data_IF_185059813778
#
_entry.id   IF_185059813778
#
_cell.length_a   1.000
_cell.length_b   1.000
_cell.length_c   1.000
_cell.angle_alpha   90.00
_cell.angle_beta   90.00
_cell.angle_gamma   90.00
#
_symmetry.space_group_name_H-M   'P 1'
#
loop_
_entity.id
_entity.type
_entity.pdbx_description
1 polymer ?
#
# COMPACT_ATOMS: atom_id res chain seq x y z
N UNK A 1 -28.15 11.50 -6.20
CA UNK A 1 -29.14 10.63 -5.57
C UNK A 1 -28.24 10.07 -4.81
N UNK A 2 -27.77 10.58 -3.69
CA UNK A 2 -26.38 9.52 -2.66
C UNK A 2 -27.31 7.97 -2.59
N UNK A 3 -26.59 7.05 -2.47
CA UNK A 3 -27.11 5.64 -1.83
C UNK A 3 -25.98 5.58 0.08
N UNK A 4 -26.79 5.68 0.81
CA UNK A 4 -26.07 5.50 2.03
C UNK A 4 -25.34 4.45 1.90
N UNK A 5 -24.11 4.50 3.30
CA UNK A 5 -23.43 3.10 3.65
C UNK A 5 -23.98 1.99 3.64
N UNK A 6 -25.23 1.54 4.44
CA UNK A 6 -25.55 0.60 5.11
C UNK A 6 -26.12 -0.68 4.44
N UNK A 7 -26.27 -0.21 2.89
CA UNK A 7 -26.37 -1.49 2.09
C UNK A 7 -25.74 -2.42 2.04
N UNK A 8 -24.64 -2.49 2.07
CA UNK A 8 -23.39 -3.70 1.09
C UNK A 8 -22.70 -3.95 1.84
N UNK A 9 -22.91 -4.51 3.50
CA UNK A 9 -22.25 -5.54 3.87
C UNK A 9 -22.59 -7.16 4.27
N UNK A 10 -23.27 -7.42 3.02
CA UNK A 10 -23.35 -8.95 2.72
C UNK A 10 -21.96 -9.22 2.53
N UNK A 11 -21.57 -10.74 3.30
CA UNK A 11 -19.68 -11.18 3.26
C UNK A 11 -19.81 -11.21 1.64
N UNK A 12 -18.61 -10.92 1.62
CA UNK A 12 -17.88 -11.36 0.24
C UNK A 12 -17.22 -12.92 0.64
N UNK A 13 -17.55 -13.50 -0.27
CA UNK A 13 -17.00 -15.21 0.19
C UNK A 13 -15.45 -14.88 0.11
N UNK A 14 -15.12 -15.90 1.06
CA UNK A 14 -13.28 -15.79 1.21
C UNK A 14 -12.95 -16.27 -0.43
N UNK A 15 -12.10 -15.78 -0.82
CA UNK A 15 -11.91 -16.41 -2.14
C UNK A 15 -11.19 -17.46 -1.66
N UNK A 16 -10.22 -18.17 -3.10
CA UNK A 16 -10.02 -19.59 -2.60
C UNK A 16 -8.83 -19.52 -1.55
N UNK A 17 -8.83 -20.11 -0.67
CA UNK A 17 -8.04 -19.87 0.07
C UNK A 17 -6.18 -20.89 -0.27
N UNK A 18 -6.39 -21.16 -1.39
CA UNK A 18 -5.07 -22.09 -2.07
C UNK A 18 -4.69 -20.94 -3.16
N UNK A 19 -4.34 -19.78 -3.18
CA UNK A 19 -3.98 -19.17 -4.14
C UNK A 19 -3.12 -18.52 -3.39
N UNK A 20 -1.52 -18.56 -3.63
CA UNK A 20 -0.51 -18.33 -3.11
C UNK A 20 -0.19 -16.26 -2.72
N UNK A 21 -0.11 -16.07 -1.91
CA UNK A 21 0.42 -14.17 -1.88
C UNK A 21 1.03 -14.00 -2.75
N UNK A 22 0.90 -12.83 -3.00
CA UNK A 22 1.28 -12.14 -4.49
C UNK A 22 2.00 -10.78 -4.41
N UNK A 23 2.78 -10.13 -5.68
CA UNK A 23 2.60 -8.72 -5.31
C UNK A 23 1.52 -8.25 -5.39
N UNK A 24 1.37 -7.17 -5.25
CA UNK A 24 -0.47 -6.24 -5.74
C UNK A 24 -1.48 -6.72 -4.63
N UNK A 25 -0.87 -7.74 -4.10
CA UNK A 25 -2.61 -8.07 -2.93
C UNK A 25 -2.40 -7.04 -1.93
N UNK A 26 -3.70 -6.76 -1.40
CA UNK A 26 -4.22 -6.05 -0.90
C UNK A 26 -4.93 -6.49 0.38
N UNK A 27 -4.74 -6.41 1.38
CA UNK A 27 -4.42 -6.68 3.19
C UNK A 27 -5.72 -5.87 3.99
N UNK A 28 -6.57 -5.77 4.51
CA UNK A 28 -6.93 -5.22 6.06
C UNK A 28 -6.89 -5.74 6.92
N UNK A 29 -6.81 -4.73 7.86
CA UNK A 29 -5.96 -5.11 9.65
C UNK A 29 -4.27 -5.76 9.59
N UNK A 30 -3.86 -5.34 8.80
CA UNK A 30 -2.50 -4.98 9.29
C UNK A 30 -2.02 -4.82 10.05
N UNK A 31 -1.40 -5.44 11.36
CA UNK A 31 -0.64 -4.94 12.57
C UNK A 31 0.54 -3.49 12.40
N UNK A 32 0.83 -2.59 12.06
CA UNK A 32 1.70 -1.82 11.78
C UNK A 32 2.14 -1.41 12.86
N UNK A 33 4.00 -0.82 13.40
CA UNK A 33 4.03 -0.78 14.42
C UNK A 33 5.31 -0.02 13.70
N UNK A 34 5.26 1.47 14.66
CA UNK A 34 6.47 2.51 14.14
C UNK A 34 6.95 3.36 15.01
N UNK A 35 7.65 4.17 14.86
CA UNK A 35 8.09 5.10 16.26
C UNK A 35 7.22 6.88 15.60
N UNK A 36 6.77 7.55 17.00
CA UNK A 36 5.92 8.99 16.44
C UNK A 36 6.85 9.65 16.06
N UNK A 37 7.12 10.38 14.85
CA UNK A 37 7.60 11.52 14.40
C UNK A 37 7.92 12.67 15.19
N UNK A 38 7.19 12.57 16.20
CA UNK A 38 8.12 14.18 17.00
C UNK A 38 8.69 13.79 18.23
N UNK A 39 9.43 13.51 18.81
CA UNK A 39 10.52 12.57 19.47
C UNK A 39 11.81 13.12 18.98
N UNK A 40 12.20 14.33 19.16
CA UNK A 40 13.67 14.54 19.11
C UNK A 40 15.02 14.09 19.96
N UNK A 41 14.34 13.69 21.18
CA UNK A 41 14.88 13.09 22.53
C UNK A 41 14.82 11.40 22.78
N UNK A 42 15.25 10.59 22.02
CA UNK A 42 15.26 9.22 22.41
C UNK A 42 14.81 8.81 24.03
N UNK A 43 13.50 9.08 25.02
CA UNK A 43 13.49 8.54 26.03
C UNK A 43 13.89 6.94 26.35
N UNK A 44 14.17 6.51 27.64
CA UNK A 44 14.25 5.39 27.21
C UNK A 44 13.27 4.43 27.72
N UNK A 45 11.98 5.37 27.85
CA UNK A 45 10.64 5.18 27.78
C UNK A 45 9.77 4.96 26.73
N UNK A 46 10.10 5.42 25.73
CA UNK A 46 9.30 5.43 23.89
C UNK A 46 9.17 4.08 23.96
N UNK A 47 7.83 4.31 23.35
CA UNK A 47 7.16 3.07 23.06
C UNK A 47 6.66 3.04 21.40
N UNK A 48 7.00 2.35 20.81
CA UNK A 48 6.11 1.91 19.54
C UNK A 48 5.06 2.15 19.41
N UNK A 49 4.49 2.60 18.66
CA UNK A 49 3.11 2.78 18.21
C UNK A 49 2.56 1.99 17.37
N UNK A 50 1.35 1.36 16.95
CA UNK A 50 0.45 0.49 16.63
C UNK A 50 -0.74 0.87 16.30
N UNK A 51 -0.95 0.60 15.09
CA UNK A 51 -2.29 0.90 14.14
C UNK A 51 -2.70 -0.21 13.23
N UNK A 52 -3.60 -0.49 13.00
CA UNK A 52 -3.99 -1.58 12.10
C UNK A 52 -4.51 -0.61 10.83
N UNK A 53 -3.96 -1.19 8.81
CA UNK A 53 -3.79 -0.62 8.53
C UNK A 53 -3.93 -1.23 7.14
N UNK A 54 -4.92 -0.74 6.23
CA UNK A 54 -4.96 -1.10 4.40
C UNK A 54 -3.71 -1.40 4.15
N UNK A 55 -2.71 -2.46 3.38
CA UNK A 55 -1.73 -2.88 2.78
C UNK A 55 -2.02 -3.13 1.53
N UNK A 56 -0.57 -2.52 0.65
CA UNK A 56 -0.55 -3.82 -0.79
C UNK A 56 1.02 -4.32 -0.53
N UNK A 57 1.33 -5.36 -1.02
CA UNK A 57 2.29 -6.27 -1.20
C UNK A 57 2.93 -5.70 -2.08
N UNK A 58 4.46 -4.79 -1.93
CA UNK A 58 5.24 -4.07 -3.02
C UNK A 58 6.28 -5.36 -3.44
N UNK A 59 6.94 -6.54 -2.95
CA UNK A 59 7.95 -7.50 -3.21
C UNK A 59 7.58 -8.24 -4.63
N UNK A 60 8.07 -8.63 -5.06
CA UNK A 60 7.90 -9.18 -6.48
C UNK A 60 7.22 -10.60 -6.03
N UNK A 61 6.63 -10.69 -6.86
CA UNK A 61 6.05 -12.56 -6.70
C UNK A 61 7.07 -13.62 -6.92
N UNK A 62 8.05 -13.39 -7.47
CA UNK A 62 9.42 -14.44 -7.67
C UNK A 62 10.07 -14.49 -6.68
N UNK A 63 9.97 -13.45 -5.62
CA UNK A 63 10.60 -13.43 -4.43
C UNK A 63 9.94 -14.21 -3.04
N UNK A 64 8.73 -14.04 -3.52
CA UNK A 64 7.69 -14.90 -2.45
C UNK A 64 7.65 -15.72 -2.60
N UNK A 65 7.52 -16.65 -3.99
CA UNK A 65 7.13 -17.97 -4.52
C UNK A 65 8.60 -18.69 -3.96
N UNK A 66 9.39 -18.33 -4.00
CA UNK A 66 10.84 -18.92 -3.58
C UNK A 66 10.93 -19.48 -2.56
N UNK A 67 10.29 -18.81 -1.23
CA UNK A 67 10.21 -18.81 -0.16
C UNK A 67 11.77 -18.04 0.34
N UNK A 68 12.35 -17.47 -0.97
CA UNK A 68 14.04 -16.64 -0.38
C UNK A 68 13.63 -15.82 0.67
N UNK A 69 12.69 -15.34 1.00
CA UNK A 69 12.08 -13.93 2.17
C UNK A 69 11.27 -14.30 2.89
N UNK A 70 11.41 -14.54 4.28
CA UNK A 70 10.61 -14.54 5.25
C UNK A 70 9.54 -13.08 5.49
N UNK A 71 9.63 -12.26 4.68
CA UNK A 71 9.29 -11.00 4.82
C UNK A 71 9.09 -10.18 3.59
N UNK A 72 7.82 -9.64 3.61
CA UNK A 72 7.51 -8.40 2.30
C UNK A 72 7.76 -6.67 2.60
N UNK A 73 7.84 -6.31 1.45
CA UNK A 73 7.88 -4.82 2.04
C UNK A 73 6.55 -4.82 1.44
N UNK A 74 5.52 -3.74 2.49
CA UNK A 74 4.34 -3.88 1.47
C UNK A 74 4.19 -1.55 1.83
N UNK A 75 3.22 -1.42 1.28
CA UNK A 75 2.64 0.14 1.68
C UNK A 75 1.57 0.07 1.89
N UNK A 76 0.86 1.54 2.46
CA UNK A 76 -0.24 1.78 3.18
C UNK A 76 -1.06 2.06 2.14
N UNK A 77 -2.33 2.08 2.58
CA UNK A 77 -3.26 2.19 1.29
C UNK A 77 -4.58 2.94 2.09
N UNK A 78 -4.52 4.30 1.41
CA UNK A 78 -5.45 4.75 2.32
C UNK A 78 -6.95 5.23 1.34
N UNK A 79 -8.10 5.38 2.27
CA UNK A 79 -9.20 5.67 1.31
C UNK A 79 -9.29 7.10 1.10
N UNK A 80 -9.66 7.23 -0.21
CA UNK A 80 -9.62 8.11 -0.95
C UNK A 80 -10.17 9.34 0.10
N UNK A 81 -11.42 9.03 0.06
CA UNK A 81 -12.81 9.42 0.58
C UNK A 81 -12.64 9.93 2.34
N UNK A 82 -12.03 9.16 2.66
CA UNK A 82 -11.59 9.19 4.63
C UNK A 82 -10.75 10.46 4.38
N UNK A 83 -9.70 10.75 3.86
CA UNK A 83 -8.64 11.54 3.84
C UNK A 83 -9.59 12.96 3.64
N UNK A 84 -10.82 13.17 2.59
CA UNK A 84 -11.42 13.72 2.42
C UNK A 84 -11.91 14.65 3.41
N UNK A 85 -12.84 13.46 3.70
CA UNK A 85 -13.92 13.50 4.66
C UNK A 85 -12.94 14.24 6.18
N UNK A 86 -11.87 14.33 6.54
CA UNK A 86 -10.79 14.31 7.54
C UNK A 86 -9.97 15.34 7.37
N UNK A 87 -10.18 16.16 6.54
CA UNK A 87 -9.54 17.27 5.57
C UNK A 87 -8.37 17.46 5.41
N UNK A 88 -7.44 15.92 5.47
CA UNK A 88 -6.12 15.90 5.53
C UNK A 88 -5.66 15.65 4.10
N UNK A 89 -6.55 15.78 3.05
CA UNK A 89 -6.40 15.96 1.59
C UNK A 89 -7.68 16.80 1.15
N UNK A 90 -7.67 17.48 0.18
CA UNK A 90 -8.76 18.17 -0.67
C UNK A 90 -9.30 17.17 -1.85
N UNK A 91 -10.34 17.16 -1.86
CA UNK A 91 -10.64 16.43 -3.02
C UNK A 91 -10.57 17.14 -4.68
N UNK A 92 -10.19 18.13 -4.54
CA UNK A 92 -9.71 18.55 -6.18
C UNK A 92 -8.28 18.90 -6.12
N UNK A 93 -7.36 18.73 -5.32
CA UNK A 93 -5.64 17.80 -4.95
C UNK A 93 -5.51 16.25 -5.58
N UNK A 94 -6.55 15.62 -5.58
CA UNK A 94 -6.88 14.23 -5.80
C UNK A 94 -7.05 14.34 -6.60
N UNK A 95 -7.98 14.93 -7.73
CA UNK A 95 -8.55 14.98 -9.02
C UNK A 95 -7.47 15.54 -9.93
N UNK A 96 -6.96 16.34 -9.33
CA UNK A 96 -6.31 16.97 -10.60
C UNK A 96 -4.68 17.09 -10.32
N UNK A 97 -4.31 16.26 -9.64
CA UNK A 97 -2.61 15.83 -9.37
C UNK A 97 -2.28 14.07 -9.09
N UNK A 98 -3.30 13.85 -7.82
CA UNK A 98 -3.04 12.82 -7.86
C UNK A 98 -3.37 11.29 -8.81
N UNK A 99 -4.42 11.50 -9.45
CA UNK A 99 -4.93 10.82 -10.39
C UNK A 99 -4.06 10.62 -11.82
N UNK A 100 -3.21 11.97 -12.14
CA UNK A 100 -2.20 12.07 -13.01
C UNK A 100 -1.24 11.66 -12.88
N UNK A 101 -0.66 11.11 -11.55
CA UNK A 101 0.37 10.56 -11.21
C UNK A 101 1.42 11.17 -11.11
N UNK A 102 1.09 13.00 -10.57
CA UNK A 102 2.27 14.54 -10.63
C UNK A 102 2.49 14.31 -8.90
N UNK A 103 2.01 13.51 -7.97
CA UNK A 103 2.64 13.78 -6.79
C UNK A 103 3.55 12.87 -6.04
N UNK A 104 4.43 12.75 -5.91
CA UNK A 104 6.08 12.55 -5.59
C UNK A 104 5.00 11.20 -4.36
N UNK A 105 5.59 9.96 -4.74
CA UNK A 105 5.24 8.60 -3.66
C UNK A 105 3.88 8.75 -3.34
N UNK A 106 3.03 9.04 -4.30
CA UNK A 106 1.12 8.91 -4.14
C UNK A 106 0.89 7.97 -5.58
N UNK A 107 0.16 6.66 -5.02
CA UNK A 107 0.13 6.25 -6.53
C UNK A 107 -1.53 5.73 -6.46
N UNK A 108 -2.10 5.90 -7.11
CA UNK A 108 -3.70 5.91 -7.19
C UNK A 108 -4.29 4.62 -8.04
N UNK A 109 -5.04 4.50 -6.81
CA UNK A 109 -6.10 3.06 -7.30
C UNK A 109 -7.67 3.70 -7.34
N UNK A 110 -8.28 3.79 -8.65
CA UNK A 110 -9.33 3.32 -8.88
C UNK A 110 -10.56 2.50 -7.83
N UNK A 111 -11.81 2.81 -7.71
CA UNK A 111 -12.53 2.08 -7.52
C UNK A 111 -13.14 1.17 -8.85
N UNK A 112 -13.09 -0.75 -8.57
CA UNK A 112 -13.06 -1.23 -9.32
C UNK A 112 -14.69 -2.34 -9.42
N UNK A 113 -15.45 -2.59 -9.80
CA UNK A 113 -16.75 -3.48 -10.18
C UNK A 113 -16.33 -5.01 -9.63
N UNK A 114 -14.49 -5.18 -9.73
CA UNK A 114 -14.76 -7.09 -9.64
C UNK A 114 -13.99 -6.53 -8.37
N UNK A 115 -13.89 -5.63 -7.33
CA UNK A 115 -13.33 -5.09 -6.11
C UNK A 115 -14.43 -3.95 -5.40
N UNK A 116 -15.80 -4.64 -5.31
CA UNK A 116 -16.69 -3.20 -4.85
C UNK A 116 -16.35 -3.51 -3.59
N UNK A 117 -15.74 -3.94 -2.69
CA UNK A 117 -15.32 -3.06 -1.23
C UNK A 117 -14.25 -2.73 -1.24
N UNK A 118 -13.58 -2.14 -2.56
CA UNK A 118 -12.37 -1.40 -2.46
C UNK A 118 -12.86 -0.05 -2.94
N UNK A 119 -12.82 0.75 -1.84
CA UNK A 119 -13.03 2.53 -2.33
C UNK A 119 -12.13 2.74 -3.38
N UNK A 120 -11.63 4.00 -4.11
CA UNK A 120 -10.65 4.64 -4.32
C UNK A 120 -10.02 5.15 -3.28
N UNK A 121 -8.58 4.54 -3.59
CA UNK A 121 -7.78 4.74 -2.64
C UNK A 121 -5.91 4.73 -3.09
N UNK A 122 -5.57 5.58 -2.19
CA UNK A 122 -3.93 6.22 -2.43
C UNK A 122 -2.75 5.08 -1.99
N UNK A 123 -2.43 4.78 -2.52
CA UNK A 123 -0.96 3.61 -2.00
C UNK A 123 0.18 4.87 -1.37
N UNK A 124 0.57 5.11 -0.44
CA UNK A 124 1.50 5.87 0.25
C UNK A 124 2.95 5.01 0.12
N UNK A 125 3.74 5.15 -1.22
CA UNK A 125 4.77 4.47 -1.59
C UNK A 125 6.10 5.24 -0.88
N UNK A 126 5.36 6.20 0.35
CA UNK A 126 6.65 6.76 1.20
C UNK A 126 6.68 6.22 2.56
N UNK A 127 5.16 5.55 3.06
CA UNK A 127 5.09 4.80 4.36
C UNK A 127 5.15 3.22 4.22
N UNK A 128 6.52 2.91 3.72
CA UNK A 128 6.53 1.56 3.74
C UNK A 128 6.83 0.64 5.14
N UNK A 129 6.83 -0.51 4.94
CA UNK A 129 6.88 -1.64 6.15
C UNK A 129 7.36 -2.61 5.73
N UNK A 130 7.79 -3.13 6.72
CA UNK A 130 8.74 -4.63 6.34
C UNK A 130 7.55 -5.87 7.11
N UNK A 131 7.01 -6.31 6.51
CA UNK A 131 5.99 -7.17 7.01
C UNK A 131 6.41 -8.24 7.41
N UNK A 132 6.46 -9.33 8.50
CA UNK A 132 6.83 -11.14 8.11
C UNK A 132 5.59 -11.84 7.15
N UNK A 133 6.08 -12.70 6.01
CA UNK A 133 5.09 -13.56 5.83
C UNK A 133 4.36 -14.17 6.01
N UNK A 134 4.08 -14.88 7.49
CA UNK A 134 3.03 -15.83 8.29
C UNK A 134 2.06 -14.71 8.52
N UNK A 135 2.71 -13.41 9.21
CA UNK A 135 1.06 -12.58 9.36
C UNK A 135 0.61 -12.17 8.18
N UNK A 136 0.97 -11.84 7.14
CA UNK A 136 0.13 -11.81 5.91
C UNK A 136 -0.81 -12.50 5.40
N UNK A 137 -0.01 -13.90 5.29
CA UNK A 137 -1.12 -15.41 4.69
C UNK A 137 -1.78 -15.65 5.92
N UNK A 138 -1.14 -15.20 7.65
CA UNK A 138 -2.38 -15.68 8.91
C UNK A 138 -3.95 -14.48 8.42
N UNK A 139 -3.30 -13.14 8.15
CA UNK A 139 -4.89 -12.23 7.60
C UNK A 139 -5.69 -12.52 6.31
N UNK A 140 -5.06 -12.79 5.36
CA UNK A 140 -5.41 -13.56 4.14
C UNK A 140 -6.32 -14.72 4.35
N UNK A 141 -5.74 -16.25 5.60
CA UNK A 141 -6.67 -17.07 5.95
C UNK A 141 -8.12 -16.36 6.64
N UNK A 142 -7.75 -15.29 7.20
CA UNK A 142 -8.81 -15.00 8.60
C UNK A 142 -10.25 -14.30 7.39
N UNK A 143 -9.68 -13.96 6.09
CA UNK A 143 -10.73 -13.45 5.00
C UNK A 143 -10.40 -11.65 4.86
N UNK A 144 -9.13 -11.29 5.09
CA UNK A 144 -8.67 -10.41 5.24
C UNK A 144 -8.04 -9.24 4.09
N UNK A 145 -8.03 -10.49 3.02
CA UNK A 145 -7.74 -10.57 1.31
C UNK A 145 -8.72 -9.40 0.38
N UNK A 146 -8.52 -8.52 0.15
CA UNK A 146 -9.38 -7.97 -0.10
C UNK A 146 -9.24 -8.08 -2.23
N UNK A 147 -8.47 -7.35 -2.33
CA UNK A 147 -8.31 -7.64 -3.95
C UNK A 147 -6.53 -7.98 -4.47
N UNK A 148 -6.38 -8.07 -5.78
CA UNK A 148 -5.22 -8.39 -6.12
C UNK A 148 -5.16 -7.24 -7.34
N UNK A 149 -3.88 -6.60 -7.55
CA UNK A 149 -3.67 -6.44 -8.83
C UNK A 149 -3.22 -7.04 -10.02
N UNK A 150 -4.03 -7.30 -10.75
CA UNK A 150 -3.69 -8.04 -12.47
C UNK A 150 -2.54 -7.20 -12.91
N UNK A 151 -1.85 -7.74 -14.08
CA UNK A 151 -1.26 -7.37 -14.90
C UNK A 151 -2.22 -6.37 -15.52
N UNK A 152 -1.68 -5.47 -16.28
CA UNK A 152 -0.39 -4.29 -16.10
C UNK A 152 -0.01 -3.97 -15.33
N UNK A 153 -1.17 -3.56 -14.47
CA UNK A 153 -1.61 -2.70 -13.15
C UNK A 153 -0.42 -2.95 -12.18
N UNK A 154 0.33 -3.92 -11.72
CA UNK A 154 0.87 -4.81 -11.01
C UNK A 154 2.31 -3.97 -11.37
N UNK A 155 2.80 -4.46 -12.81
CA UNK A 155 3.87 -3.74 -13.17
C UNK A 155 3.82 -2.33 -13.26
N UNK A 156 2.82 -1.49 -13.61
CA UNK A 156 2.90 -0.13 -13.57
C UNK A 156 3.05 0.57 -11.93
N UNK A 157 2.18 -0.40 -11.16
CA UNK A 157 2.87 -0.03 -9.57
C UNK A 157 4.27 -0.43 -9.16
N UNK A 158 4.59 -1.80 -9.80
CA UNK A 158 6.07 -2.03 -9.71
C UNK A 158 6.94 -0.68 -10.41
N UNK A 159 6.88 0.17 -11.21
CA UNK A 159 7.97 0.47 -12.39
C UNK A 159 7.50 2.09 -11.16
N UNK A 160 6.48 2.71 -10.94
CA UNK A 160 5.88 3.95 -9.86
C UNK A 160 6.72 3.80 -8.84
N UNK A 161 6.79 2.86 -7.79
CA UNK A 161 7.71 2.36 -6.80
C UNK A 161 9.05 2.52 -6.87
N UNK A 162 9.77 1.38 -7.98
CA UNK A 162 10.96 1.72 -8.52
C UNK A 162 11.21 3.31 -8.95
N UNK A 163 10.73 4.01 -9.39
CA UNK A 163 10.94 5.89 -9.78
C UNK A 163 10.53 6.43 -8.70
N UNK A 164 9.90 5.98 -7.05
CA UNK A 164 10.12 6.47 -6.48
C UNK A 164 11.13 7.23 -5.86
N UNK A 165 12.02 5.87 -5.78
CA UNK A 165 13.13 5.33 -4.93
C UNK A 165 14.78 5.77 -5.72
N UNK A 166 14.58 5.68 -6.92
CA UNK A 166 15.20 5.24 -8.11
C UNK A 166 15.93 7.26 -7.84
N UNK A 167 15.23 7.99 -7.63
CA UNK A 167 15.36 9.03 -8.11
C UNK A 167 16.89 10.07 -7.20
N UNK A 168 17.70 9.36 -7.03
CA UNK A 168 19.00 9.65 -7.06
C UNK A 168 20.11 10.46 -8.22
N UNK A 169 20.12 11.42 -7.71
CA UNK A 169 20.46 12.49 -9.13
C UNK A 169 22.52 12.19 -8.79
N UNK A 170 22.92 10.88 -9.70
CA UNK A 170 23.98 10.24 -9.69
C UNK A 170 25.20 11.51 -10.11
N UNK A 171 26.08 12.00 -9.30
CA UNK A 171 27.47 12.86 -10.16
C UNK A 171 27.85 11.84 -11.49
N UNK A 172 28.24 12.61 -11.98
CA UNK A 172 29.44 12.02 -13.30
C UNK A 172 30.13 11.07 -12.75
N UNK A 173 30.19 9.73 -13.27
CA UNK A 173 30.98 9.15 -12.65
C UNK A 173 32.25 8.44 -12.30
N UNK A 174 32.65 9.75 -13.64
CA UNK A 174 34.46 9.72 -13.73
C UNK A 174 34.37 11.05 -13.92
N UNK A 175 35.37 12.11 -13.76
CA UNK A 175 35.64 13.02 -14.95
C UNK A 175 36.42 12.81 -15.65
N UNK A 176 36.08 12.86 -17.15
CA UNK A 176 37.09 12.61 -18.27
C UNK A 176 38.58 13.36 -18.05
N UNK A 177 39.27 13.10 -17.31
CA UNK A 177 40.90 13.79 -17.39
C UNK A 177 40.99 14.37 -18.50
N UNK A 178 41.46 15.67 -19.03
CA UNK A 178 41.91 16.06 -20.11
C UNK A 178 43.34 15.48 -20.47
#
# INVERSE_FOLDING_TARGET
MYLTPDGLRTAVPAGPADVPLSQGDILDDCQLVFWADETSEIAEQDKPHSTLARVIILTQACDLANEKTSRAVVAVVHDAGELVRTGRVKEKFIRDNVRRGQVYGWYFLPAHDSCPSFPESLVDLRDLHTIPLALLRGLKARGKHVCRLVTPYREHLAQHFSTTYSRIGLPEPYGTLD
#
